data_IF_152148909956
#
_entry.id   IF_152148909956
#
_cell.length_a   1.000
_cell.length_b   1.000
_cell.length_c   1.000
_cell.angle_alpha   90.00
_cell.angle_beta   90.00
_cell.angle_gamma   90.00
#
_symmetry.space_group_name_H-M   'P 1'
#
loop_
_entity.id
_entity.type
_entity.pdbx_description
1 polymer ?
#
# COMPACT_ATOMS: atom_id res chain seq x y z
N UNK A 1 22.85 -5.32 -11.82
CA UNK A 1 21.63 -4.12 -12.45
C UNK A 1 20.50 -4.99 -11.52
N UNK A 2 20.40 -5.21 -10.49
CA UNK A 2 19.15 -5.58 -9.76
C UNK A 2 17.73 -5.14 -10.93
N UNK A 3 16.66 -5.65 -11.28
CA UNK A 3 15.56 -5.97 -11.59
C UNK A 3 14.76 -5.01 -10.55
N UNK A 4 14.83 -3.72 -10.64
CA UNK A 4 13.64 -3.13 -9.96
C UNK A 4 12.67 -3.46 -10.88
N UNK A 5 11.82 -4.31 -10.40
CA UNK A 5 10.51 -4.94 -10.73
C UNK A 5 9.32 -3.48 -10.04
N UNK A 6 9.17 -2.93 -10.89
CA UNK A 6 8.56 -1.81 -10.59
C UNK A 6 7.13 -2.18 -11.13
N UNK A 7 6.64 -2.26 -9.96
CA UNK A 7 5.47 -2.64 -9.71
C UNK A 7 4.13 -1.90 -10.43
N UNK A 8 3.78 -1.92 -11.49
CA UNK A 8 3.24 -1.31 -12.79
C UNK A 8 2.06 -0.67 -12.12
N UNK A 9 1.88 -0.48 -10.68
CA UNK A 9 0.82 -0.33 -9.81
C UNK A 9 0.36 0.89 -9.39
N UNK A 10 1.44 1.67 -9.79
CA UNK A 10 1.38 3.33 -9.70
C UNK A 10 2.80 4.14 -9.81
N UNK A 11 2.43 5.17 -10.86
CA UNK A 11 3.65 6.16 -11.40
C UNK A 11 3.44 7.54 -10.58
N UNK A 12 5.07 7.80 -9.90
CA UNK A 12 5.34 8.67 -9.12
C UNK A 12 6.40 9.51 -9.44
N UNK A 13 6.55 10.49 -10.57
CA UNK A 13 7.53 11.21 -11.21
C UNK A 13 8.70 10.68 -11.96
N UNK A 14 9.63 11.38 -11.82
CA UNK A 14 10.80 11.23 -12.81
C UNK A 14 12.00 10.28 -11.30
N UNK A 15 11.56 10.39 -10.26
CA UNK A 15 12.59 10.26 -9.27
C UNK A 15 12.37 8.77 -8.81
N UNK A 16 11.01 8.26 -9.14
CA UNK A 16 10.76 6.95 -8.49
C UNK A 16 10.38 6.73 -7.21
N UNK A 17 10.45 7.52 -6.43
CA UNK A 17 10.02 7.38 -4.89
C UNK A 17 8.48 7.36 -4.81
N UNK A 18 7.97 6.52 -3.53
CA UNK A 18 6.74 6.10 -3.64
C UNK A 18 6.02 7.08 -3.13
N UNK A 19 5.30 7.93 -4.02
CA UNK A 19 4.43 8.83 -3.57
C UNK A 19 3.36 8.64 -2.54
N UNK A 20 2.72 9.81 -1.83
CA UNK A 20 1.59 8.92 -0.63
C UNK A 20 0.64 8.50 -1.33
N UNK A 21 0.22 8.72 -2.86
CA UNK A 21 -1.27 8.24 -3.46
C UNK A 21 -0.94 6.89 -3.68
N UNK A 22 0.15 6.30 -4.20
CA UNK A 22 0.56 5.19 -4.50
C UNK A 22 0.64 4.21 -3.41
N UNK A 23 1.39 4.49 -2.11
CA UNK A 23 1.64 4.06 -1.25
C UNK A 23 0.31 3.73 -0.31
N UNK A 24 -0.64 4.27 -0.66
CA UNK A 24 -2.47 4.10 -0.43
C UNK A 24 -3.35 3.39 -1.04
N UNK A 25 -2.83 4.02 -2.49
CA UNK A 25 -3.52 2.59 -3.70
C UNK A 25 -3.18 1.29 -3.26
N UNK A 26 -1.85 1.20 -3.33
CA UNK A 26 -0.97 -0.21 -3.20
C UNK A 26 -1.42 -0.85 -2.30
N UNK A 27 -1.70 -0.15 -0.56
CA UNK A 27 -2.53 -0.51 0.04
C UNK A 27 -3.98 -1.59 0.30
N UNK A 28 -4.53 -0.41 -0.63
CA UNK A 28 -6.36 -0.53 -0.94
C UNK A 28 -5.87 -1.82 -1.86
N UNK A 29 -5.11 -1.77 -2.94
CA UNK A 29 -5.14 -3.18 -3.83
C UNK A 29 -4.86 -4.29 -2.84
N UNK A 30 -3.70 -4.13 -2.26
CA UNK A 30 -3.29 -5.70 -1.70
C UNK A 30 -4.54 -6.05 -0.60
N UNK A 31 -5.34 -5.15 0.08
CA UNK A 31 -6.31 -4.84 0.58
C UNK A 31 -7.86 -6.38 -0.11
N UNK A 32 -7.97 -5.58 -1.07
CA UNK A 32 -8.88 -6.33 -2.27
C UNK A 32 -8.17 -7.76 -2.35
N UNK A 33 -7.05 -8.16 -2.31
CA UNK A 33 -6.35 -9.17 -2.74
C UNK A 33 -6.28 -10.34 -1.54
N UNK A 34 -6.62 -9.56 -0.38
CA UNK A 34 -6.06 -10.13 0.67
C UNK A 34 -7.33 -9.64 1.78
N UNK A 35 -8.51 -9.90 1.87
CA UNK A 35 -9.56 -9.51 2.37
C UNK A 35 -9.36 -9.58 3.76
N UNK A 36 -9.15 -10.71 4.23
CA UNK A 36 -8.83 -11.44 5.47
C UNK A 36 -7.77 -11.51 6.25
N UNK A 37 -6.72 -11.57 5.34
CA UNK A 37 -4.97 -12.35 5.53
C UNK A 37 -4.58 -10.98 5.21
N UNK A 38 -4.73 -10.08 4.77
CA UNK A 38 -3.59 -8.35 4.81
C UNK A 38 -3.27 -8.48 6.19
N UNK A 39 -1.48 -8.17 6.17
CA UNK A 39 -1.07 -7.98 7.38
C UNK A 39 -0.04 -6.71 7.52
N UNK A 40 0.56 -6.72 8.67
CA UNK A 40 1.43 -5.12 8.31
C UNK A 40 2.88 -5.77 7.98
N UNK A 41 3.18 -6.62 8.00
CA UNK A 41 4.63 -7.89 7.83
C UNK A 41 4.06 -7.92 6.05
N UNK A 42 2.86 -8.10 5.20
CA UNK A 42 2.85 -7.93 4.04
C UNK A 42 3.13 -6.51 3.37
N UNK A 43 2.80 -5.49 4.09
CA UNK A 43 2.64 -4.51 3.16
C UNK A 43 4.28 -3.36 3.30
N UNK A 44 4.29 -3.92 4.75
CA UNK A 44 6.33 -3.08 4.79
C UNK A 44 7.14 -4.28 4.00
N UNK A 45 6.60 -5.54 3.43
CA UNK A 45 7.49 -6.20 2.13
C UNK A 45 6.62 -5.48 0.99
N UNK A 46 5.59 -5.15 0.78
CA UNK A 46 5.37 -4.54 -0.97
C UNK A 46 5.74 -3.14 -0.73
N UNK A 47 5.82 -2.26 0.10
CA UNK A 47 6.32 -0.92 0.17
C UNK A 47 7.40 -0.54 1.15
N UNK A 48 8.39 -0.26 -0.02
CA UNK A 48 9.43 -0.02 0.66
C UNK A 48 9.32 1.15 1.87
N UNK A 49 10.54 1.39 2.24
CA UNK A 49 11.01 2.95 3.73
C UNK A 49 10.03 3.11 3.96
N UNK A 50 8.93 2.31 4.35
CA UNK A 50 7.81 2.97 5.56
C UNK A 50 8.15 2.17 6.75
N UNK A 51 7.76 2.99 7.76
CA UNK A 51 8.05 2.05 9.38
C UNK A 51 6.64 1.48 9.61
N UNK A 52 6.95 0.59 10.90
CA UNK A 52 5.71 -0.46 11.21
C UNK A 52 4.44 0.52 11.59
N UNK A 53 4.61 1.87 12.04
CA UNK A 53 3.51 2.51 12.55
C UNK A 53 2.63 2.77 11.06
N UNK A 54 3.74 3.19 10.00
CA UNK A 54 2.99 4.10 9.19
C UNK A 54 1.79 2.43 8.30
N UNK A 55 2.83 1.06 8.40
CA UNK A 55 2.37 -0.10 7.96
C UNK A 55 1.02 -0.32 8.59
N UNK A 56 0.64 -0.14 9.97
CA UNK A 56 -0.33 -0.35 10.30
C UNK A 56 -1.32 0.55 10.23
N UNK A 57 -0.81 1.74 10.12
CA UNK A 57 -2.22 2.52 9.66
C UNK A 57 -2.97 2.61 8.08
N UNK A 58 -1.98 2.00 7.17
CA UNK A 58 -2.25 1.45 6.08
C UNK A 58 -3.35 0.41 6.15
N UNK A 59 -2.97 -0.56 7.05
CA UNK A 59 -3.91 -1.65 7.45
C UNK A 59 -4.58 -1.30 7.90
N UNK A 60 -5.23 -0.48 8.83
CA UNK A 60 -6.41 -0.26 9.31
C UNK A 60 -7.16 0.66 8.33
N UNK A 61 -6.94 1.62 8.25
CA UNK A 61 -7.46 2.28 6.94
C UNK A 61 -8.16 1.48 5.59
N UNK A 62 -7.08 0.58 5.21
CA UNK A 62 -7.78 -0.30 4.59
C UNK A 62 -9.01 -1.28 4.32
N UNK A 63 -9.20 -1.59 5.58
CA UNK A 63 -10.27 -1.95 5.80
C UNK A 63 -11.69 -1.34 5.94
N UNK A 64 -11.33 -0.03 6.49
CA UNK A 64 -12.38 1.07 5.91
C UNK A 64 -12.85 1.31 4.82
N UNK A 65 -11.69 1.44 3.84
CA UNK A 65 -12.08 1.46 2.21
C UNK A 65 -13.03 0.40 1.58
N UNK A 66 -12.97 -1.12 2.15
CA UNK A 66 -13.60 -2.18 1.92
C UNK A 66 -15.23 -1.69 2.42
N UNK A 67 -15.03 -1.41 3.38
CA UNK A 67 -16.38 -1.69 4.63
C UNK A 67 -17.22 -0.08 4.06
N UNK A 68 -17.25 0.73 2.76
CA UNK A 68 -17.34 2.09 2.81
C UNK A 68 -18.05 2.86 3.65
N UNK A 69 -17.22 2.43 5.08
CA UNK A 69 -17.35 3.69 5.59
C UNK A 69 -16.26 4.53 5.84
N UNK A 70 -15.56 5.11 4.53
CA UNK A 70 -15.04 6.38 4.42
C UNK A 70 -15.28 6.89 3.10
N UNK A 71 -16.69 6.88 2.88
CA UNK A 71 -17.01 7.84 2.02
C UNK A 71 -16.94 9.30 2.73
N UNK A 72 -15.99 10.33 1.44
CA UNK A 72 -16.49 11.59 2.63
C UNK A 72 -17.71 12.22 2.02
#
# INVERSE_FOLDING_TARGET
MDKVRRSTDCYCGPDGDWCPICVVTVAAKMRHEHPETLSVSMIKRRIPNITGREAVYLLEMSKGLLNGRYVA
#
